data_IF_166037713216
#
_entry.id   IF_166037713216
#
_cell.length_a   1.000
_cell.length_b   1.000
_cell.length_c   1.000
_cell.angle_alpha   90.00
_cell.angle_beta   90.00
_cell.angle_gamma   90.00
#
_symmetry.space_group_name_H-M   'P 1'
#
loop_
_entity.id
_entity.type
_entity.pdbx_description
1 polymer ?
#
# COMPACT_ATOMS: atom_id res chain seq x y z
N UNK A 1 -22.75 42.03 2.03
CA UNK A 1 -22.88 41.25 1.27
C UNK A 1 -21.99 40.35 1.83
N UNK A 2 -22.10 39.34 2.49
CA UNK A 2 -21.24 38.43 3.15
C UNK A 2 -20.91 37.48 1.72
N UNK A 3 -19.73 37.25 1.31
CA UNK A 3 -19.23 36.00 0.57
C UNK A 3 -18.63 34.83 1.46
N UNK A 4 -19.85 33.62 1.13
CA UNK A 4 -19.21 32.78 2.01
C UNK A 4 -18.52 31.66 0.54
N UNK A 5 -17.10 31.77 0.91
CA UNK A 5 -16.15 30.74 0.02
C UNK A 5 -16.70 29.46 0.69
N UNK A 6 -17.28 28.42 -0.10
CA UNK A 6 -16.99 27.05 0.14
C UNK A 6 -15.95 26.69 -0.09
N UNK A 7 -15.39 25.72 1.52
CA UNK A 7 -14.43 25.19 1.26
C UNK A 7 -14.04 24.16 0.10
N UNK A 8 -13.47 24.44 -1.17
CA UNK A 8 -13.26 23.18 -1.81
C UNK A 8 -12.74 21.71 -1.06
N UNK A 9 -13.65 20.76 -1.40
CA UNK A 9 -13.54 19.51 -0.75
C UNK A 9 -12.54 18.85 -1.88
N UNK A 10 -11.06 19.03 -1.12
CA UNK A 10 -9.89 18.25 -2.15
C UNK A 10 -9.99 16.58 -1.30
N UNK A 11 -10.06 16.00 -2.62
CA UNK A 11 -10.68 14.72 -2.17
C UNK A 11 -9.15 14.24 -2.15
N UNK A 12 -8.70 13.38 -0.78
CA UNK A 12 -7.34 13.40 -0.88
C UNK A 12 -7.32 12.23 -1.70
N UNK A 13 -6.07 12.69 -2.85
CA UNK A 13 -5.18 11.46 -3.42
C UNK A 13 -4.89 10.44 -2.31
N UNK A 14 -5.62 9.18 -2.76
CA UNK A 14 -5.07 7.84 -1.50
C UNK A 14 -4.36 7.11 -2.15
N UNK A 15 -2.67 7.60 -1.37
CA UNK A 15 -1.67 6.87 -1.56
C UNK A 15 -1.53 5.52 -0.88
N UNK A 16 -2.76 5.45 -0.67
CA UNK A 16 -2.64 3.82 0.24
C UNK A 16 -3.20 2.56 -1.29
N UNK A 17 -3.84 3.23 -1.62
CA UNK A 17 -4.00 2.29 -3.14
C UNK A 17 -2.35 1.40 -3.15
N UNK A 18 -1.74 1.57 -3.60
CA UNK A 18 -0.45 1.04 -4.00
C UNK A 18 -0.01 0.23 -3.19
N UNK A 19 0.32 0.39 -1.99
CA UNK A 19 0.46 -0.46 -1.24
C UNK A 19 -0.48 -1.58 -0.08
N UNK A 20 -1.70 -1.33 -0.62
CA UNK A 20 -2.98 -2.47 -0.18
C UNK A 20 -2.30 -3.40 -0.87
N UNK A 21 -2.50 -5.08 -0.12
CA UNK A 21 -3.20 -6.22 -0.84
C UNK A 21 -4.84 -5.99 -1.65
N UNK A 22 -5.42 -6.99 -2.44
CA UNK A 22 -6.12 -6.99 -2.96
C UNK A 22 -6.61 -8.12 -2.68
N UNK A 23 -8.57 -8.00 -2.01
CA UNK A 23 -8.84 -9.65 -1.82
C UNK A 23 -10.37 -9.30 -2.47
N UNK A 24 -10.64 -10.01 -3.46
CA UNK A 24 -11.64 -10.80 -3.82
C UNK A 24 -12.67 -11.54 -2.57
N UNK A 25 -13.89 -11.27 -2.12
CA UNK A 25 -14.72 -11.87 -1.42
C UNK A 25 -15.11 -13.35 -2.09
N UNK A 26 -14.65 -14.38 -1.78
CA UNK A 26 -15.33 -15.67 -2.18
C UNK A 26 -16.78 -15.88 -1.71
N UNK A 27 -17.17 -16.98 -2.64
CA UNK A 27 -18.43 -17.50 -2.75
C UNK A 27 -18.31 -18.04 -1.19
N UNK A 28 -19.72 -17.97 -0.61
CA UNK A 28 -19.90 -18.53 1.08
C UNK A 28 -20.99 -17.87 1.76
N UNK A 29 -21.34 -17.70 3.13
CA UNK A 29 -22.88 -17.45 3.51
C UNK A 29 -22.16 -17.23 5.00
N UNK A 30 -21.42 -16.13 4.94
CA UNK A 30 -20.94 -15.40 5.76
C UNK A 30 -21.72 -13.70 6.26
N UNK A 31 -22.06 -13.44 7.41
CA UNK A 31 -22.67 -12.48 7.92
C UNK A 31 -22.06 -11.31 7.88
N UNK A 32 -21.06 -11.21 7.77
CA UNK A 32 -20.00 -9.93 7.72
C UNK A 32 -19.00 -9.84 7.06
N UNK A 33 -18.21 -8.71 6.83
CA UNK A 33 -17.08 -9.11 5.79
C UNK A 33 -15.88 -9.40 6.84
N UNK A 34 -15.75 -8.77 7.87
CA UNK A 34 -14.70 -9.59 9.56
C UNK A 34 -15.12 -10.83 9.23
N UNK A 35 -16.29 -11.69 9.08
CA UNK A 35 -16.42 -12.89 9.81
C UNK A 35 -15.48 -13.66 8.11
N UNK A 36 -16.13 -13.72 7.11
CA UNK A 36 -15.37 -13.72 5.58
C UNK A 36 -13.52 -13.75 5.60
N UNK A 37 -13.26 -12.47 6.21
CA UNK A 37 -11.97 -12.28 6.06
C UNK A 37 -11.02 -13.46 7.28
N UNK A 38 -11.78 -13.35 8.72
CA UNK A 38 -11.56 -14.39 9.88
C UNK A 38 -11.17 -15.73 9.01
N UNK A 39 -12.40 -16.49 8.03
CA UNK A 39 -12.21 -17.51 7.64
C UNK A 39 -11.55 -17.78 6.62
N UNK A 40 -11.13 -16.70 5.38
CA UNK A 40 -10.83 -16.55 4.69
C UNK A 40 -9.11 -16.43 4.93
N UNK A 41 -8.33 -15.96 5.66
CA UNK A 41 -6.97 -15.56 6.69
C UNK A 41 -6.84 -16.21 7.70
N UNK A 42 -6.50 -17.38 7.85
CA UNK A 42 -6.31 -18.06 8.63
C UNK A 42 -4.94 -17.88 9.70
N UNK A 43 -4.37 -17.32 9.39
CA UNK A 43 -2.69 -16.47 9.89
C UNK A 43 -3.71 -15.27 10.60
N UNK A 44 -4.24 -14.54 10.36
CA UNK A 44 -4.69 -13.14 11.05
C UNK A 44 -5.99 -13.45 11.90
N UNK A 45 -5.78 -13.16 13.23
CA UNK A 45 -6.74 -13.60 14.07
C UNK A 45 -8.19 -12.43 13.85
N UNK A 46 -8.95 -12.44 14.83
CA UNK A 46 -10.23 -12.04 14.79
C UNK A 46 -9.86 -10.14 15.58
N UNK A 47 -8.70 -10.24 16.32
CA UNK A 47 -8.49 -9.14 16.91
C UNK A 47 -7.67 -8.19 16.38
N UNK A 48 -6.62 -8.49 15.56
CA UNK A 48 -6.09 -8.00 14.32
C UNK A 48 -6.64 -7.82 13.49
N UNK A 49 -7.87 -8.26 13.04
CA UNK A 49 -8.80 -7.67 11.94
C UNK A 49 -9.50 -6.42 12.15
N UNK A 50 -9.88 -6.27 13.28
CA UNK A 50 -10.88 -5.23 13.91
C UNK A 50 -9.67 -4.42 14.30
N UNK A 51 -8.80 -4.35 14.57
CA UNK A 51 -7.56 -3.30 15.33
C UNK A 51 -7.26 -2.75 13.23
N UNK A 52 -7.24 -3.55 12.60
CA UNK A 52 -6.93 -2.94 11.04
C UNK A 52 -8.37 -2.10 10.64
N UNK A 53 -9.23 -2.61 10.74
CA UNK A 53 -10.93 -2.03 10.80
C UNK A 53 -10.96 -0.33 11.61
N UNK A 54 -10.47 -1.02 12.62
CA UNK A 54 -10.37 0.53 13.76
C UNK A 54 -9.64 1.94 12.87
N UNK A 55 -8.15 1.70 12.44
CA UNK A 55 -7.86 2.08 11.85
C UNK A 55 -7.43 2.50 10.47
N UNK A 56 -8.68 2.02 9.87
CA UNK A 56 -9.01 2.26 8.71
C UNK A 56 -8.28 1.76 7.96
N UNK A 57 -7.37 0.43 8.22
CA UNK A 57 -6.67 -0.41 7.15
C UNK A 57 -7.25 -1.23 6.59
N UNK A 58 -8.55 -1.29 6.39
CA UNK A 58 -9.59 -2.07 5.03
C UNK A 58 -10.20 -1.07 4.64
N UNK A 59 -9.88 -0.98 3.19
CA UNK A 59 -10.89 -0.29 2.39
C UNK A 59 -11.58 -0.62 1.21
N UNK A 60 -12.82 -0.07 0.70
CA UNK A 60 -13.76 -0.73 -0.17
C UNK A 60 -12.93 -0.62 -1.48
N UNK A 61 -13.41 -1.13 -2.85
CA UNK A 61 -12.95 -0.41 -4.33
C UNK A 61 -12.48 0.81 -4.61
N UNK A 62 -13.41 1.40 -4.26
CA UNK A 62 -12.84 3.21 -3.99
C UNK A 62 -11.82 3.81 -3.28
N UNK A 63 -11.32 2.91 -2.30
CA UNK A 63 -10.29 3.65 -1.26
C UNK A 63 -10.52 3.86 -0.12
N UNK A 64 -12.06 3.79 0.71
CA UNK A 64 -13.07 4.36 1.94
C UNK A 64 -12.77 3.25 2.39
N UNK A 65 -12.37 3.76 4.04
CA UNK A 65 -11.98 2.87 4.94
C UNK A 65 -13.51 2.42 5.13
N UNK A 66 -14.02 0.78 5.22
CA UNK A 66 -15.16 0.05 5.87
C UNK A 66 -15.02 -0.17 6.96
N UNK A 67 -16.26 -0.54 7.80
CA UNK A 67 -16.78 -0.95 9.16
C UNK A 67 -16.50 -2.30 8.94
N UNK A 68 -16.32 -2.90 10.22
CA UNK A 68 -15.72 -4.52 10.54
C UNK A 68 -17.34 -5.06 10.34
N UNK A 69 -18.67 -4.30 10.59
CA UNK A 69 -20.31 -4.63 10.47
C UNK A 69 -20.23 -4.59 9.15
N UNK A 70 -19.92 -4.19 7.97
CA UNK A 70 -20.28 -4.52 6.56
C UNK A 70 -20.77 -5.51 6.30
N UNK A 71 -22.02 -5.87 5.93
CA UNK A 71 -22.71 -6.69 5.25
C UNK A 71 -21.73 -7.46 4.40
N UNK A 72 -21.40 -8.86 4.59
CA UNK A 72 -21.31 -9.41 3.34
C UNK A 72 -21.94 -9.25 1.85
N UNK A 73 -21.23 -9.20 0.77
CA UNK A 73 -21.42 -9.52 -0.54
C UNK A 73 -20.27 -10.22 -1.30
N UNK A 74 -21.04 -11.45 -1.91
CA UNK A 74 -19.86 -12.26 -3.13
C UNK A 74 -19.23 -11.30 -3.90
N UNK A 75 -17.86 -11.81 -3.86
CA UNK A 75 -17.38 -11.43 -5.23
C UNK A 75 -16.98 -9.41 -4.50
N UNK A 76 -17.34 -8.94 -3.41
CA UNK A 76 -16.73 -7.40 -3.13
C UNK A 76 -15.28 -7.69 -3.16
N UNK A 77 -14.82 -6.88 -3.74
CA UNK A 77 -13.47 -6.12 -3.68
C UNK A 77 -12.99 -5.40 -2.87
N UNK A 78 -11.79 -5.82 -1.69
CA UNK A 78 -11.57 -5.20 -0.43
C UNK A 78 -9.98 -4.92 -0.92
N UNK A 79 -9.38 -3.94 -0.14
CA UNK A 79 -8.46 -3.62 -0.30
C UNK A 79 -7.87 -3.62 1.51
N UNK A 80 -6.36 -4.26 1.77
CA UNK A 80 -5.96 -4.52 3.29
C UNK A 80 -4.49 -4.15 3.22
N UNK A 81 -3.82 -3.15 4.17
CA UNK A 81 -2.53 -3.40 4.60
C UNK A 81 -2.38 -4.44 4.82
N UNK A 82 -1.39 -5.31 4.23
CA UNK A 82 -0.46 -6.27 5.03
C UNK A 82 0.77 -6.07 6.43
N UNK A 83 0.58 -6.28 7.81
CA UNK A 83 1.43 -5.95 8.39
C UNK A 83 1.84 -7.50 9.48
N UNK A 84 3.49 -7.41 9.70
CA UNK A 84 3.88 -8.35 10.03
C UNK A 84 4.33 -7.81 11.50
N UNK A 85 3.81 -8.45 12.64
CA UNK A 85 4.25 -7.72 13.97
C UNK A 85 5.55 -8.26 14.52
N UNK A 86 6.17 -9.29 13.41
CA UNK A 86 7.90 -9.69 14.04
C UNK A 86 8.63 -9.83 12.26
N UNK A 87 8.57 -8.80 11.72
CA UNK A 87 8.89 -8.78 10.40
C UNK A 87 10.53 -9.00 11.18
N UNK A 88 11.13 -9.79 10.35
CA UNK A 88 12.96 -9.91 10.74
C UNK A 88 13.74 -9.30 10.14
N UNK A 89 14.46 -8.02 11.17
CA UNK A 89 15.24 -7.48 10.42
C UNK A 89 16.35 -7.98 9.19
N UNK A 90 16.49 -7.40 7.96
CA UNK A 90 17.52 -7.59 7.23
C UNK A 90 18.33 -6.73 7.37
N UNK A 91 20.13 -7.11 7.52
CA UNK A 91 20.72 -6.00 8.09
C UNK A 91 21.50 -5.50 6.49
N UNK A 92 21.35 -6.38 5.43
CA UNK A 92 21.97 -5.60 4.43
C UNK A 92 21.51 -4.43 4.16
N UNK A 93 21.88 -3.04 3.61
CA UNK A 93 21.24 -1.70 3.31
C UNK A 93 21.73 -1.35 1.93
N UNK A 94 20.54 -0.42 1.53
CA UNK A 94 20.59 -0.49 -0.12
C UNK A 94 21.31 1.19 -0.14
N UNK A 95 22.04 1.06 -1.51
CA UNK A 95 22.56 2.40 -1.75
C UNK A 95 21.60 3.31 -2.91
N UNK A 96 21.43 4.62 -2.70
CA UNK A 96 20.60 5.11 -3.35
C UNK A 96 21.78 6.20 -3.87
N UNK A 97 21.59 6.08 -5.96
CA UNK A 97 22.34 5.87 -6.64
C UNK A 97 21.99 7.52 -7.11
N UNK A 98 20.77 7.68 -7.33
CA UNK A 98 20.00 8.88 -8.33
C UNK A 98 19.00 9.50 -7.64
N UNK A 99 18.41 10.72 -6.87
CA UNK A 99 16.91 10.88 -6.74
C UNK A 99 17.37 12.56 -7.50
N UNK A 100 15.96 12.33 -8.52
CA UNK A 100 15.05 13.66 -8.80
C UNK A 100 13.75 13.86 -8.28
N UNK A 101 12.93 15.21 -9.28
CA UNK A 101 11.55 15.20 -8.89
C UNK A 101 10.71 13.88 -9.51
N UNK A 102 11.34 12.87 -10.50
CA UNK A 102 10.89 11.60 -11.57
C UNK A 102 11.13 10.35 -11.03
N UNK A 103 12.32 10.46 -10.45
CA UNK A 103 13.34 9.02 -10.93
C UNK A 103 14.03 9.06 -9.53
N UNK A 104 13.88 7.82 -9.32
CA UNK A 104 14.78 7.69 -7.55
C UNK A 104 15.36 5.80 -8.54
N UNK A 105 16.72 6.22 -9.05
CA UNK A 105 17.53 4.64 -8.71
C UNK A 105 18.10 4.50 -7.50
N UNK A 106 18.35 3.14 -7.20
CA UNK A 106 18.19 2.62 -6.08
C UNK A 106 19.47 1.28 -6.64
N UNK A 107 20.81 0.91 -6.14
CA UNK A 107 21.29 -0.33 -5.90
C UNK A 107 20.50 -1.20 -4.94
N UNK A 108 20.13 -2.24 -4.87
CA UNK A 108 19.65 -3.07 -4.01
C UNK A 108 20.51 -4.63 -3.54
N UNK A 109 20.52 -4.80 -2.60
CA UNK A 109 21.67 -5.95 -1.96
C UNK A 109 21.15 -6.88 -2.03
N UNK A 110 21.54 -8.48 -1.91
CA UNK A 110 21.29 -9.13 -1.74
C UNK A 110 20.58 -9.99 -1.24
N UNK A 111 19.02 -10.78 -0.79
CA UNK A 111 18.48 -11.13 -0.07
C UNK A 111 17.89 -9.73 0.65
N UNK A 112 17.59 -8.67 -0.07
CA UNK A 112 16.12 -7.62 0.07
C UNK A 112 15.56 -7.64 -0.76
N UNK A 113 14.07 -8.03 -0.45
CA UNK A 113 12.79 -7.85 -1.23
C UNK A 113 12.53 -6.24 -1.84
N UNK A 114 12.04 -6.25 -3.31
CA UNK A 114 11.74 -5.15 -3.54
C UNK A 114 10.38 -4.30 -3.40
N UNK A 115 9.98 -5.39 -3.38
CA UNK A 115 8.35 -4.80 -2.69
C UNK A 115 7.69 -6.05 -1.71
N UNK A 116 6.84 -5.10 -0.61
CA UNK A 116 6.48 -6.73 0.03
C UNK A 116 5.69 -8.18 -0.44
N UNK A 117 6.05 -8.65 0.14
CA UNK A 117 6.40 -10.24 -0.58
C UNK A 117 6.06 -10.96 0.45
N UNK A 118 5.71 -12.21 0.43
CA UNK A 118 6.02 -13.78 1.74
C UNK A 118 6.02 -13.14 3.12
N UNK A 119 6.81 -12.96 3.76
CA UNK A 119 7.04 -12.43 4.92
C UNK A 119 8.05 -10.99 5.61
N UNK A 120 7.91 -10.42 4.69
CA UNK A 120 8.58 -9.15 4.57
C UNK A 120 7.36 -8.15 3.94
N UNK A 121 6.98 -7.06 5.04
CA UNK A 121 6.15 -5.74 4.31
C UNK A 121 7.00 -5.07 4.53
N UNK A 122 7.68 -4.45 5.70
CA UNK A 122 8.59 -3.31 5.94
C UNK A 122 10.41 -3.23 5.43
N UNK A 123 10.51 -4.90 5.31
CA UNK A 123 12.08 -4.96 5.41
C UNK A 123 11.69 -5.18 3.55
N UNK A 124 11.26 -4.30 2.52
CA UNK A 124 12.01 -3.71 1.55
C UNK A 124 12.28 -2.43 0.75
N UNK A 125 12.67 -3.24 -0.23
CA UNK A 125 13.64 -1.47 -0.85
C UNK A 125 12.76 -0.56 -0.65
N UNK A 126 11.20 -0.94 -1.51
CA UNK A 126 10.33 0.36 -1.56
C UNK A 126 10.26 1.25 -0.11
N UNK A 127 10.05 0.61 0.68
CA UNK A 127 9.63 0.77 2.01
C UNK A 127 10.62 1.53 2.56
N UNK A 128 11.52 1.02 2.59
CA UNK A 128 13.03 1.92 2.87
C UNK A 128 12.89 3.05 2.22
N UNK A 129 13.15 3.14 1.27
CA UNK A 129 13.49 4.32 0.36
C UNK A 129 11.93 5.46 0.64
N UNK A 130 10.53 4.82 0.84
CA UNK A 130 9.66 5.51 1.59
C UNK A 130 10.46 6.60 2.43
N UNK A 131 10.27 5.77 3.59
CA UNK A 131 11.19 6.50 4.63
C UNK A 131 12.25 7.12 4.63
N UNK A 132 13.06 6.91 4.04
CA UNK A 132 14.12 8.18 3.53
C UNK A 132 14.07 8.87 3.32
N UNK A 133 13.49 8.89 2.20
CA UNK A 133 13.24 10.00 1.49
C UNK A 133 11.65 10.74 1.58
N UNK A 134 10.92 10.27 2.36
CA UNK A 134 9.67 10.76 2.60
C UNK A 134 8.95 11.52 1.48
N UNK A 135 8.66 10.40 0.54
CA UNK A 135 7.92 10.17 -0.51
C UNK A 135 7.30 8.95 -0.50
N UNK A 136 6.14 9.14 -0.25
CA UNK A 136 5.24 7.56 -0.15
C UNK A 136 4.30 7.82 -1.33
N UNK A 137 4.65 8.26 -2.51
CA UNK A 137 4.31 8.10 -3.79
C UNK A 137 5.26 7.83 -4.82
N UNK A 138 6.39 7.15 -4.39
CA UNK A 138 7.34 6.04 -5.03
C UNK A 138 6.64 5.08 -5.61
N UNK A 139 7.21 4.13 -7.17
CA UNK A 139 6.42 3.27 -7.50
C UNK A 139 7.31 2.49 -8.34
N UNK A 140 7.94 1.56 -7.87
CA UNK A 140 8.64 0.81 -8.42
C UNK A 140 8.53 0.39 -9.96
N UNK A 141 9.19 0.79 -11.65
CA UNK A 141 8.91 0.26 -12.42
C UNK A 141 9.06 -1.23 -13.06
N UNK A 142 10.07 -1.61 -12.02
CA UNK A 142 10.38 -2.95 -12.46
C UNK A 142 10.63 -3.52 -10.94
N UNK A 143 10.91 -5.16 -10.97
CA UNK A 143 11.56 -5.98 -9.90
C UNK A 143 12.45 -6.91 -10.57
N UNK A 144 13.26 -7.45 -9.41
CA UNK A 144 14.46 -8.42 -9.12
C UNK A 144 14.00 -9.13 -8.49
N UNK A 145 14.46 -10.44 -8.14
CA UNK A 145 14.32 -11.49 -7.16
C UNK A 145 14.74 -11.19 -6.07
N UNK A 146 14.51 -11.50 -4.70
CA UNK A 146 14.89 -11.28 -3.48
C UNK A 146 16.60 -11.06 -3.47
N UNK A 147 16.96 -12.59 -3.93
CA UNK A 147 18.30 -13.04 -3.70
C UNK A 147 18.98 -12.52 -4.99
N UNK A 148 18.47 -12.01 -5.80
CA UNK A 148 19.43 -11.41 -7.23
C UNK A 148 19.64 -9.64 -6.33
N UNK A 149 20.75 -8.93 -6.71
CA UNK A 149 21.54 -8.13 -6.03
C UNK A 149 21.10 -6.82 -7.34
N UNK A 150 21.35 -5.34 -7.73
CA UNK A 150 21.41 -4.43 -9.37
C UNK A 150 20.37 -3.72 -8.85
N UNK A 151 20.29 -3.06 -9.69
CA UNK A 151 19.88 -1.67 -10.02
C UNK A 151 18.84 -2.05 -9.95
N UNK A 152 17.30 -0.78 -9.33
CA UNK A 152 16.02 -0.80 -9.50
C UNK A 152 15.42 0.75 -9.69
N UNK A 153 14.59 0.72 -10.67
CA UNK A 153 14.36 2.18 -10.72
C UNK A 153 13.01 2.34 -10.38
N UNK A 154 12.45 3.59 -9.47
CA UNK A 154 11.25 4.13 -9.20
C UNK A 154 11.37 5.11 -9.58
N UNK A 155 9.34 5.37 -9.92
CA UNK A 155 8.81 6.71 -10.45
C UNK A 155 8.64 7.48 -8.86
N UNK A 156 8.69 8.23 -8.89
CA UNK A 156 8.80 9.67 -8.06
C UNK A 156 7.49 10.43 -8.64
N UNK A 157 6.02 9.81 -7.77
CA UNK A 157 4.55 10.57 -8.59
C UNK A 157 4.16 12.01 -7.66
N UNK A 158 5.29 12.47 -6.95
CA UNK A 158 4.80 14.05 -6.00
C UNK A 158 4.41 14.94 -7.47
N UNK A 159 4.52 15.21 -8.23
CA UNK A 159 4.28 15.59 -9.54
C UNK A 159 3.68 15.51 -10.68
N UNK A 160 2.52 14.43 -11.01
CA UNK A 160 1.82 14.64 -11.93
C UNK A 160 0.84 15.41 -11.42
N UNK A 161 1.38 16.72 -11.71
CA UNK A 161 0.19 17.96 -12.65
C UNK A 161 -0.11 17.20 -13.80
N UNK A 162 -1.72 17.27 -13.99
CA UNK A 162 -1.63 16.66 -15.57
C UNK A 162 -1.33 17.59 -16.62
N UNK A 163 -1.05 16.95 -17.34
CA UNK A 163 -0.37 17.81 -18.88
C UNK A 163 -1.80 18.84 -19.17
N UNK A 164 -1.56 19.97 -19.16
CA UNK A 164 -2.15 21.00 -19.44
C UNK A 164 -2.36 21.28 -21.31
N UNK A 165 -3.06 20.19 -21.88
CA UNK A 165 -3.18 20.16 -23.19
C UNK A 165 -3.24 21.66 -23.51
N UNK A 166 -2.45 21.91 -23.76
CA UNK A 166 -3.16 23.22 -25.08
C UNK A 166 -3.07 23.26 -26.30
N UNK A 167 -3.80 23.55 -26.99
CA UNK A 167 -4.11 23.36 -28.39
C UNK A 167 -4.13 24.69 -28.89
#
# INVERSE_FOLDING_TARGET
>A
AMNVSSPAMTTPFVPARQQASTVCLPPGNWVTVLDCLCDHFKAIDRAQWLDRFARGRVLDAEGRAVSAELPYKRGMRLHYFRELPNERPIPVQETILHVDEHLVVADKPHFLPVTPTGEYVEQTLLRRLIRRLGNPHLVPLHRIDRHTAGLVLFLSLIHISEPTRRY
#
